data_IF_059081474513
#
_entry.id   IF_059081474513
#
_cell.length_a   1.000
_cell.length_b   1.000
_cell.length_c   1.000
_cell.angle_alpha   90.00
_cell.angle_beta   90.00
_cell.angle_gamma   90.00
#
_symmetry.space_group_name_H-M   'P 1'
#
loop_
_entity.id
_entity.type
_entity.pdbx_description
1 polymer ?
#
# COMPACT_ATOMS: atom_id res chain seq x y z
N UNK A 1 -51.28 -6.74 -5.66
CA UNK A 1 -50.43 -5.52 -5.57
C UNK A 1 -49.01 -5.77 -5.88
N UNK A 2 -48.40 -4.88 -7.01
CA UNK A 2 -47.63 -5.24 -7.54
C UNK A 2 -46.04 -4.51 -6.55
N UNK A 3 -45.19 -5.45 -5.72
CA UNK A 3 -44.55 -5.21 -5.02
C UNK A 3 -43.70 -4.12 -5.16
N UNK A 4 -43.47 -3.23 -4.62
CA UNK A 4 -42.48 -1.79 -4.79
C UNK A 4 -41.27 -1.72 -4.71
N UNK A 5 -40.60 -3.01 -5.00
CA UNK A 5 -39.58 -3.41 -5.90
C UNK A 5 -39.99 -3.98 -7.27
N UNK A 6 -38.46 -3.98 -7.95
CA UNK A 6 -38.79 -4.56 -9.74
C UNK A 6 -38.39 -5.93 -9.21
N UNK A 7 -38.79 -7.25 -10.23
CA UNK A 7 -37.95 -8.32 -10.07
C UNK A 7 -36.79 -8.50 -10.20
N UNK A 8 -35.88 -8.05 -10.59
CA UNK A 8 -34.78 -7.89 -10.51
C UNK A 8 -34.09 -7.79 -9.56
N UNK A 9 -34.62 -6.62 -8.58
CA UNK A 9 -33.68 -6.72 -7.38
C UNK A 9 -34.59 -7.36 -6.55
N UNK A 10 -35.12 -7.92 -6.21
CA UNK A 10 -36.24 -9.15 -5.90
C UNK A 10 -35.16 -10.56 -5.56
N UNK A 11 -35.06 -10.54 -7.03
CA UNK A 11 -34.27 -11.60 -7.90
C UNK A 11 -32.87 -11.67 -6.69
N UNK A 12 -32.02 -10.47 -6.93
CA UNK A 12 -31.11 -10.34 -5.91
C UNK A 12 -30.82 -10.32 -4.59
N UNK A 13 -31.76 -9.97 -3.92
CA UNK A 13 -32.37 -10.08 -2.74
C UNK A 13 -31.93 -11.30 -2.21
N UNK A 14 -32.99 -12.30 -3.27
CA UNK A 14 -33.48 -13.94 -2.68
C UNK A 14 -31.58 -14.85 -3.10
N UNK A 15 -31.05 -14.20 -4.31
CA UNK A 15 -29.58 -14.72 -4.44
C UNK A 15 -28.86 -14.78 -3.42
N UNK A 16 -28.72 -13.50 -2.52
CA UNK A 16 -27.91 -12.78 -1.54
C UNK A 16 -28.38 -13.51 -0.13
N UNK A 17 -29.65 -14.37 -0.02
CA UNK A 17 -29.97 -14.89 1.08
C UNK A 17 -31.13 -13.97 1.85
N UNK A 18 -31.42 -12.62 1.69
CA UNK A 18 -32.32 -11.32 2.02
C UNK A 18 -33.41 -11.43 1.82
N UNK A 19 -34.34 -11.42 2.93
CA UNK A 19 -36.04 -11.86 2.62
C UNK A 19 -36.39 -10.29 2.56
N UNK A 20 -37.42 -9.74 2.64
CA UNK A 20 -38.44 -8.81 2.77
C UNK A 20 -39.36 -9.32 4.30
N UNK A 21 -39.36 -8.19 5.20
CA UNK A 21 -40.50 -8.82 6.13
C UNK A 21 -41.88 -8.67 5.81
N UNK A 22 -41.83 -10.23 6.51
CA UNK A 22 -43.75 -10.52 6.22
C UNK A 22 -44.87 -9.95 6.32
N UNK A 23 -44.04 -8.40 8.10
CA UNK A 23 -44.98 -7.87 8.24
C UNK A 23 -44.76 -6.84 7.27
N UNK A 24 -44.31 -6.33 5.68
CA UNK A 24 -43.59 -5.03 5.66
C UNK A 24 -45.33 -4.38 4.99
N UNK A 25 -45.40 -3.59 5.21
CA UNK A 25 -46.41 -2.53 4.09
C UNK A 25 -45.83 -1.07 4.39
N UNK A 26 -46.52 -0.32 2.99
CA UNK A 26 -46.04 0.76 2.74
C UNK A 26 -47.17 1.76 3.94
N UNK A 27 -46.07 2.85 4.46
CA UNK A 27 -46.57 3.90 5.41
C UNK A 27 -46.25 4.76 4.45
N UNK A 28 -47.45 6.05 5.18
CA UNK A 28 -47.12 7.27 4.82
C UNK A 28 -46.16 8.00 5.45
N UNK A 29 -44.89 7.75 5.18
CA UNK A 29 -43.68 8.72 5.87
C UNK A 29 -42.93 9.62 5.18
N UNK A 30 -42.75 10.59 6.45
CA UNK A 30 -41.89 11.86 5.60
C UNK A 30 -40.59 11.96 6.60
N UNK A 31 -39.67 12.95 5.96
CA UNK A 31 -38.38 12.54 6.16
C UNK A 31 -38.46 13.83 6.15
N UNK A 32 -37.64 15.10 7.39
CA UNK A 32 -36.99 16.08 6.89
C UNK A 32 -35.96 16.24 6.60
N UNK A 33 -35.67 17.20 5.25
CA UNK A 33 -34.41 16.98 4.54
C UNK A 33 -34.05 18.62 4.91
N UNK A 34 -32.83 19.03 4.02
CA UNK A 34 -32.17 20.53 4.02
C UNK A 34 -33.05 21.11 2.81
N UNK A 35 -33.88 20.78 1.68
CA UNK A 35 -34.61 21.34 1.00
C UNK A 35 -36.46 21.01 1.65
N UNK A 36 -36.91 20.91 2.45
CA UNK A 36 -37.87 20.53 2.99
C UNK A 36 -38.47 19.30 3.69
N UNK A 37 -39.65 18.89 4.24
CA UNK A 37 -39.98 17.81 4.30
C UNK A 37 -40.04 16.48 2.90
N UNK A 38 -39.83 15.63 3.13
CA UNK A 38 -39.92 14.66 1.60
C UNK A 38 -40.64 12.89 1.74
N UNK A 39 -41.94 12.72 1.29
CA UNK A 39 -42.22 11.34 1.58
C UNK A 39 -41.53 10.35 0.91
N UNK A 40 -40.94 9.30 1.60
CA UNK A 40 -40.58 8.18 1.73
C UNK A 40 -40.40 7.55 0.92
N UNK A 41 -40.30 7.23 -0.88
CA UNK A 41 -40.77 5.97 -1.87
C UNK A 41 -41.08 4.75 -1.12
N UNK A 42 -42.04 3.90 -1.59
CA UNK A 42 -42.16 2.97 -1.03
C UNK A 42 -41.10 2.01 -1.42
N UNK A 43 -40.19 2.17 -3.07
CA UNK A 43 -39.04 0.87 -2.57
C UNK A 43 -37.78 1.19 -1.67
N UNK A 44 -37.85 2.66 -1.09
CA UNK A 44 -36.71 2.90 -0.31
C UNK A 44 -37.43 2.39 1.40
N UNK A 45 -38.95 2.60 1.67
CA UNK A 45 -39.08 1.37 2.45
C UNK A 45 -39.23 0.14 2.56
N UNK A 46 -39.39 -0.32 1.25
CA UNK A 46 -39.17 -1.65 1.76
C UNK A 46 -37.55 -2.10 1.75
N UNK A 47 -36.82 -1.60 0.73
CA UNK A 47 -35.51 -1.63 1.11
C UNK A 47 -34.98 -2.07 2.41
N UNK A 48 -35.37 -0.91 3.37
CA UNK A 48 -34.95 -1.05 4.96
C UNK A 48 -35.77 -1.86 5.56
N UNK A 49 -36.76 -2.83 4.68
CA UNK A 49 -37.40 -3.89 5.56
C UNK A 49 -37.21 -5.28 4.98
N UNK A 50 -35.44 -5.17 4.64
CA UNK A 50 -34.79 -6.44 4.09
C UNK A 50 -34.18 -6.89 5.42
N UNK A 51 -34.72 -8.18 5.73
CA UNK A 51 -34.08 -8.99 6.85
C UNK A 51 -32.60 -10.09 5.88
N UNK A 52 -31.66 -9.49 6.61
CA UNK A 52 -30.51 -10.83 6.11
C UNK A 52 -30.63 -11.45 7.27
N UNK A 53 -30.12 -12.69 7.00
CA UNK A 53 -29.30 -13.54 7.66
C UNK A 53 -28.45 -13.41 8.90
N UNK A 54 -28.66 -13.47 10.14
CA UNK A 54 -27.77 -12.92 11.49
C UNK A 54 -26.43 -13.39 11.14
N UNK A 55 -25.21 -12.23 11.31
CA UNK A 55 -24.09 -12.06 11.11
C UNK A 55 -23.57 -12.74 9.67
N UNK A 56 -24.73 -12.09 8.51
CA UNK A 56 -24.15 -12.35 7.03
C UNK A 56 -23.78 -11.02 6.79
N UNK A 57 -22.60 -11.14 6.52
CA UNK A 57 -22.05 -9.65 5.72
C UNK A 57 -22.07 -9.93 3.89
N UNK A 58 -22.69 -8.30 3.78
CA UNK A 58 -22.45 -8.73 2.01
C UNK A 58 -21.07 -8.10 1.20
N UNK A 59 -20.51 -8.28 0.69
CA UNK A 59 -19.24 -7.62 -0.05
C UNK A 59 -19.01 -7.33 -1.56
N UNK A 60 -18.58 -6.67 -2.42
CA UNK A 60 -18.86 -6.09 -3.45
C UNK A 60 -17.51 -6.67 -4.30
N UNK A 61 -17.57 -7.40 -5.35
CA UNK A 61 -16.72 -8.20 -5.82
C UNK A 61 -15.56 -7.03 -6.79
N UNK A 62 -15.82 -5.88 -7.29
CA UNK A 62 -15.15 -5.13 -8.42
C UNK A 62 -14.67 -3.63 -7.21
N UNK A 63 -15.13 -3.50 -5.93
CA UNK A 63 -15.22 -2.68 -5.38
C UNK A 63 -14.33 -2.53 -4.20
N UNK A 64 -13.34 -3.77 -4.05
CA UNK A 64 -12.53 -3.74 -2.99
C UNK A 64 -13.23 -4.62 -2.05
N UNK A 65 -13.72 -5.72 -2.45
CA UNK A 65 -14.62 -6.57 -1.15
C UNK A 65 -15.17 -5.22 -0.13
N UNK A 66 -15.97 -4.10 -0.07
CA UNK A 66 -16.55 -3.87 1.16
C UNK A 66 -17.47 -4.05 1.40
N UNK A 67 -17.88 -4.31 2.73
CA UNK A 67 -19.21 -4.85 3.62
C UNK A 67 -19.99 -3.86 3.45
N UNK A 68 -21.20 -3.91 2.90
CA UNK A 68 -22.44 -3.40 2.81
C UNK A 68 -23.55 -3.61 3.78
N UNK A 69 -23.87 -2.34 4.80
CA UNK A 69 -24.31 -2.59 5.77
C UNK A 69 -25.80 -1.53 5.45
N UNK A 70 -27.05 -2.71 5.09
CA UNK A 70 -28.19 -1.39 5.64
C UNK A 70 -28.81 -0.99 6.82
N UNK A 71 -28.63 0.25 7.50
CA UNK A 71 -29.33 0.49 9.02
C UNK A 71 -30.57 -0.23 9.27
N UNK A 72 -30.59 -0.55 10.39
CA UNK A 72 -32.30 -0.78 10.83
C UNK A 72 -32.87 0.21 10.26
N UNK A 73 -34.33 0.83 9.99
CA UNK A 73 -35.13 1.31 9.78
C UNK A 73 -34.61 3.06 11.09
N UNK A 74 -34.72 2.31 12.30
CA UNK A 74 -34.42 3.68 13.11
C UNK A 74 -32.64 4.19 13.42
N UNK A 75 -31.60 3.51 12.55
CA UNK A 75 -30.46 4.03 12.55
C UNK A 75 -30.35 5.05 11.10
N UNK A 76 -31.01 5.03 10.09
CA UNK A 76 -30.94 5.42 9.16
C UNK A 76 -30.81 7.50 9.43
N UNK A 77 -29.98 7.82 9.58
CA UNK A 77 -29.72 9.37 9.61
C UNK A 77 -29.75 10.21 8.32
N UNK A 78 -30.79 10.94 9.34
CA UNK A 78 -31.80 11.96 8.26
C UNK A 78 -31.14 13.06 8.09
N UNK A 79 -30.88 13.35 7.16
CA UNK A 79 -30.42 14.88 6.75
C UNK A 79 -28.83 14.96 6.67
N UNK A 80 -28.41 14.61 5.37
CA UNK A 80 -27.13 14.70 5.46
C UNK A 80 -27.08 15.65 3.67
N UNK A 81 -26.36 16.97 3.94
CA UNK A 81 -25.96 17.49 2.67
C UNK A 81 -24.60 17.31 2.20
N UNK A 82 -24.39 16.53 1.19
CA UNK A 82 -23.59 16.56 0.55
C UNK A 82 -23.03 17.71 -0.09
N UNK A 83 -21.92 18.10 0.33
CA UNK A 83 -21.45 19.54 -0.30
C UNK A 83 -21.47 19.69 -2.11
N UNK A 84 -22.46 20.77 -2.13
CA UNK A 84 -22.21 20.65 -4.09
C UNK A 84 -23.78 20.17 -4.67
N UNK A 85 -24.53 19.24 -3.45
CA UNK A 85 -25.95 18.61 -4.17
C UNK A 85 -26.89 19.02 -3.07
N UNK A 86 -27.45 19.91 -4.04
CA UNK A 86 -28.74 20.70 -3.38
C UNK A 86 -29.92 19.23 -3.16
N UNK A 87 -29.89 18.08 -3.64
CA UNK A 87 -30.97 16.92 -3.67
C UNK A 87 -31.29 16.64 -2.22
N UNK A 88 -32.82 15.92 -2.33
CA UNK A 88 -33.27 15.48 -1.08
C UNK A 88 -32.92 13.77 -0.83
N UNK A 89 -31.93 13.98 0.19
CA UNK A 89 -30.91 12.47 -0.06
C UNK A 89 -31.67 11.70 1.29
N UNK A 90 -31.16 10.08 1.52
CA UNK A 90 -31.82 9.50 1.92
C UNK A 90 -30.80 8.46 1.91
N UNK A 91 -29.90 8.24 3.65
CA UNK A 91 -28.81 6.96 3.87
C UNK A 91 -30.28 5.66 3.75
N UNK A 92 -29.52 5.40 2.87
CA UNK A 92 -29.78 3.49 2.77
C UNK A 92 -28.68 2.62 2.94
N UNK A 93 -27.36 2.69 3.93
CA UNK A 93 -26.42 2.31 3.89
C UNK A 93 -25.18 2.99 3.99
N UNK A 94 -23.97 1.94 4.83
CA UNK A 94 -23.01 2.33 4.66
C UNK A 94 -21.86 1.17 4.50
N UNK A 95 -20.75 1.29 4.02
CA UNK A 95 -19.51 0.41 3.70
C UNK A 95 -18.32 0.90 4.94
N UNK A 96 -18.03 -0.30 4.50
CA UNK A 96 -16.32 -0.32 5.45
C UNK A 96 -14.85 0.52 5.31
N UNK A 97 -15.71 1.76 3.88
CA UNK A 97 -14.47 2.89 4.08
C UNK A 97 -15.41 4.08 4.86
N UNK A 98 -16.58 3.93 5.16
CA UNK A 98 -17.05 5.14 6.05
C UNK A 98 -17.85 5.75 4.92
N UNK A 99 -17.86 5.21 3.84
CA UNK A 99 -18.95 6.26 3.17
C UNK A 99 -19.97 5.53 3.18
N UNK A 100 -21.14 6.89 3.16
CA UNK A 100 -22.83 6.36 2.98
C UNK A 100 -23.51 6.35 1.61
N UNK A 101 -24.07 5.05 1.62
CA UNK A 101 -25.09 4.55 0.53
C UNK A 101 -26.12 5.68 0.86
N UNK A 102 -26.31 6.36 -0.54
CA UNK A 102 -27.57 7.03 -0.53
C UNK A 102 -28.23 6.99 -1.21
N UNK A 103 -30.05 7.40 -1.41
CA UNK A 103 -30.73 7.36 -2.46
C UNK A 103 -31.60 8.93 -2.82
N UNK A 104 -31.41 9.15 -3.83
CA UNK A 104 -32.30 10.68 -4.10
C UNK A 104 -34.03 10.79 -4.47
N UNK A 105 -34.68 10.92 -3.05
CA UNK A 105 -35.65 10.81 -3.04
C UNK A 105 -36.36 11.47 -4.17
N UNK A 106 -36.30 12.42 -5.28
CA UNK A 106 -36.41 13.28 -5.95
C UNK A 106 -36.30 12.93 -7.24
N UNK A 107 -35.84 11.85 -7.67
CA UNK A 107 -35.63 11.08 -8.49
C UNK A 107 -36.28 9.66 -8.92
N UNK A 108 -37.88 10.08 -9.14
CA UNK A 108 -38.34 8.97 -9.83
C UNK A 108 -38.41 7.62 -10.94
N UNK A 109 -36.94 8.28 -11.21
CA UNK A 109 -36.41 7.60 -12.79
C UNK A 109 -36.80 6.08 -12.93
N UNK A 110 -36.74 4.83 -11.89
CA UNK A 110 -36.57 4.14 -11.57
C UNK A 110 -37.56 3.55 -10.70
N UNK A 111 -38.93 3.63 -10.04
CA UNK A 111 -39.37 3.44 -8.60
C UNK A 111 -39.23 2.39 -8.28
N UNK A 112 -39.39 0.79 -8.82
CA UNK A 112 -38.47 -0.56 -8.37
C UNK A 112 -37.54 -0.82 -8.18
N UNK A 113 -36.20 0.18 -8.91
CA UNK A 113 -34.87 -0.06 -8.99
C UNK A 113 -34.49 1.17 -8.55
N UNK A 114 -34.20 1.91 -7.45
CA UNK A 114 -33.82 3.25 -6.93
C UNK A 114 -32.10 3.27 -7.55
N UNK A 115 -31.63 4.66 -7.67
CA UNK A 115 -30.55 4.58 -7.86
C UNK A 115 -29.84 5.02 -6.55
N UNK A 116 -28.91 3.72 -6.65
CA UNK A 116 -27.56 4.48 -5.20
C UNK A 116 -26.34 5.03 -5.65
N UNK A 117 -26.35 6.21 -4.96
CA UNK A 117 -25.12 7.18 -4.92
C UNK A 117 -24.23 6.56 -3.60
N UNK A 118 -23.03 6.79 -3.19
CA UNK A 118 -21.83 6.93 -2.83
C UNK A 118 -21.09 8.00 -2.50
N UNK A 119 -21.55 8.32 -0.87
CA UNK A 119 -20.12 9.64 -0.42
C UNK A 119 -19.67 9.22 0.81
N UNK A 120 -17.98 9.87 0.02
CA UNK A 120 -17.46 10.02 1.27
C UNK A 120 -17.43 11.31 2.00
N UNK A 121 -16.10 11.24 3.05
CA UNK A 121 -16.14 12.93 3.58
C UNK A 121 -16.40 14.10 2.65
N UNK A 122 -15.82 13.53 1.60
CA UNK A 122 -15.29 14.61 0.44
C UNK A 122 -16.06 15.02 -0.91
N UNK A 123 -16.97 13.71 -0.63
CA UNK A 123 -18.49 13.82 -1.71
C UNK A 123 -18.51 13.12 -2.49
N UNK A 124 -19.00 12.78 -3.70
CA UNK A 124 -18.95 11.98 -4.18
C UNK A 124 -18.14 10.74 -4.82
N UNK A 125 -18.03 9.33 -4.56
CA UNK A 125 -16.85 8.99 -4.33
C UNK A 125 -16.93 8.51 -5.77
N UNK A 126 -17.90 7.77 -5.84
CA UNK A 126 -18.46 6.75 -7.68
C UNK A 126 -19.61 7.07 -8.47
N UNK A 127 -19.63 6.78 -10.03
CA UNK A 127 -20.88 6.76 -10.38
C UNK A 127 -21.97 6.04 -10.01
N UNK A 128 -23.57 7.11 -9.76
CA UNK A 128 -24.34 6.35 -9.79
C UNK A 128 -24.89 5.05 -10.29
N UNK A 129 -24.89 4.13 -9.11
CA UNK A 129 -25.67 2.68 -9.99
C UNK A 129 -27.07 2.08 -9.90
N UNK A 130 -27.62 1.68 -10.37
CA UNK A 130 -29.28 0.83 -9.98
C UNK A 130 -28.95 -0.43 -8.97
N UNK A 131 -29.72 -0.27 -8.01
CA UNK A 131 -29.67 -1.05 -7.11
C UNK A 131 -29.63 -2.28 -7.34
N UNK A 132 -30.64 -3.13 -8.36
CA UNK A 132 -30.09 -4.61 -8.89
C UNK A 132 -28.99 -4.83 -9.78
N UNK A 133 -28.09 -3.57 -9.97
CA UNK A 133 -26.53 -3.77 -10.36
C UNK A 133 -25.95 -3.55 -9.44
N UNK A 134 -25.97 -2.96 -8.31
CA UNK A 134 -25.10 -3.11 -7.45
C UNK A 134 -25.60 -4.50 -6.93
N UNK A 135 -26.56 -4.97 -6.08
CA UNK A 135 -26.91 -6.22 -5.62
C UNK A 135 -26.35 -7.40 -6.55
N UNK A 136 -26.25 -7.31 -7.86
CA UNK A 136 -25.65 -8.47 -8.83
C UNK A 136 -24.56 -8.89 -8.55
N UNK A 137 -23.39 -7.64 -8.16
CA UNK A 137 -22.08 -7.46 -7.90
C UNK A 137 -21.70 -8.08 -6.37
N UNK A 138 -22.91 -8.11 -5.68
CA UNK A 138 -22.39 -8.58 -4.14
C UNK A 138 -22.88 -10.05 -4.29
N UNK A 139 -21.58 -10.76 -3.15
CA UNK A 139 -21.74 -11.98 -2.58
C UNK A 139 -21.71 -11.89 -0.70
N UNK A 140 -22.51 -13.09 -0.76
CA UNK A 140 -22.52 -13.48 0.82
C UNK A 140 -20.51 -13.60 0.96
N UNK A 141 -20.42 -13.14 1.79
CA UNK A 141 -19.63 -13.25 2.99
C UNK A 141 -19.25 -14.06 3.38
N UNK A 142 -18.83 -15.24 2.95
CA UNK A 142 -18.40 -17.02 3.58
C UNK A 142 -17.95 -16.80 5.20
N UNK A 143 -18.41 -17.63 6.49
CA UNK A 143 -17.78 -17.48 7.43
C UNK A 143 -16.96 -18.01 7.30
N UNK A 144 -15.60 -17.54 7.69
CA UNK A 144 -14.01 -17.94 8.21
C UNK A 144 -14.31 -19.70 8.47
N UNK A 145 -13.54 -20.74 7.68
CA UNK A 145 -13.53 -22.31 8.38
C UNK A 145 -12.60 -22.02 9.62
N UNK A 146 -13.50 -23.19 10.52
CA UNK A 146 -12.14 -23.46 11.79
C UNK A 146 -10.78 -22.96 11.17
N UNK A 147 -10.07 -23.44 10.28
CA UNK A 147 -8.43 -23.64 9.82
C UNK A 147 -8.20 -21.67 9.77
N UNK A 148 -9.32 -20.96 9.82
CA UNK A 148 -8.70 -19.75 9.42
C UNK A 148 -9.37 -18.61 10.18
N UNK A 149 -10.14 -18.99 11.24
CA UNK A 149 -10.92 -18.12 12.04
C UNK A 149 -9.54 -17.54 13.15
N UNK A 150 -8.30 -17.89 13.41
CA UNK A 150 -7.72 -16.92 13.87
C UNK A 150 -6.83 -15.96 12.96
N UNK A 151 -6.47 -16.24 11.45
CA UNK A 151 -6.02 -15.37 10.92
C UNK A 151 -7.27 -14.61 10.07
N UNK A 152 -8.53 -14.56 10.68
CA UNK A 152 -9.80 -13.37 10.29
C UNK A 152 -9.78 -12.80 11.33
N UNK A 153 -9.40 -13.04 12.69
CA UNK A 153 -9.54 -12.22 13.95
C UNK A 153 -8.21 -11.35 13.89
N UNK A 154 -7.00 -11.90 13.67
CA UNK A 154 -5.92 -11.58 13.75
C UNK A 154 -6.12 -10.24 12.74
N UNK A 155 -6.26 -10.45 11.70
CA UNK A 155 -6.55 -9.40 10.72
C UNK A 155 -7.30 -8.40 10.92
N UNK A 156 -8.29 -8.34 12.02
CA UNK A 156 -9.16 -7.47 11.92
C UNK A 156 -8.57 -6.41 13.48
N UNK A 157 -7.44 -7.69 14.15
CA UNK A 157 -7.27 -7.34 15.52
C UNK A 157 -8.02 -7.39 16.40
N UNK A 158 -8.89 -8.37 16.34
CA UNK A 158 -10.12 -8.66 17.59
C UNK A 158 -8.99 -9.49 18.46
N UNK A 159 -7.92 -9.17 19.71
CA UNK A 159 -7.69 -9.68 20.17
C UNK A 159 -8.67 -11.00 21.30
N UNK A 160 -9.79 -10.69 21.53
CA UNK A 160 -10.78 -11.58 22.34
C UNK A 160 -10.76 -12.04 21.50
N UNK A 161 -11.25 -12.54 20.55
CA UNK A 161 -11.65 -13.39 19.85
C UNK A 161 -10.54 -14.15 19.69
N UNK A 162 -9.30 -13.18 19.05
CA UNK A 162 -8.10 -14.26 18.80
C UNK A 162 -7.58 -14.95 20.50
N UNK A 163 -7.85 -14.41 21.52
CA UNK A 163 -7.49 -15.15 22.76
C UNK A 163 -8.22 -16.56 23.04
N UNK A 164 -9.70 -15.85 22.53
CA UNK A 164 -10.41 -17.41 23.08
C UNK A 164 -10.02 -18.51 21.96
N UNK A 165 -10.24 -18.23 20.37
CA UNK A 165 -9.65 -18.82 19.54
C UNK A 165 -8.16 -20.11 19.82
N UNK A 166 -6.96 -19.42 20.29
CA UNK A 166 -6.30 -20.02 20.75
C UNK A 166 -6.05 -20.99 22.20
N UNK A 167 -6.58 -20.19 22.91
CA UNK A 167 -7.43 -21.41 23.98
C UNK A 167 -8.34 -22.47 23.74
N UNK A 168 -9.14 -22.16 22.67
CA UNK A 168 -9.66 -23.10 22.15
C UNK A 168 -8.87 -24.31 21.30
N UNK A 169 -7.31 -24.29 20.93
CA UNK A 169 -6.90 -24.89 20.32
C UNK A 169 -6.39 -24.47 18.45
N UNK A 170 -6.71 -23.73 18.38
CA UNK A 170 -6.91 -23.17 16.95
C UNK A 170 -4.98 -22.75 16.69
N UNK A 171 -5.01 -23.41 15.53
CA UNK A 171 -3.41 -23.43 14.97
C UNK A 171 -2.86 -21.71 14.85
N UNK A 172 -1.29 -21.69 15.67
CA UNK A 172 -0.44 -20.59 15.22
C UNK A 172 -0.21 -20.51 13.57
N UNK A 173 0.17 -21.72 13.02
CA UNK A 173 1.11 -22.41 11.74
C UNK A 173 0.16 -21.48 10.36
N UNK A 174 0.76 -22.63 9.31
CA UNK A 174 -0.18 -21.76 7.91
C UNK A 174 -1.07 -21.93 7.57
N UNK A 175 -2.54 -21.46 7.72
CA UNK A 175 -3.19 -21.36 7.03
C UNK A 175 -3.88 -21.51 5.87
N UNK A 176 -2.78 -21.61 4.57
CA UNK A 176 -3.00 -21.65 3.67
C UNK A 176 -1.73 -22.36 3.17
N UNK A 177 -1.58 -22.98 1.55
CA UNK A 177 -0.31 -23.27 0.77
C UNK A 177 0.37 -22.01 0.43
N UNK A 178 0.03 -20.94 0.65
CA UNK A 178 1.07 -20.14 0.59
C UNK A 178 1.95 -19.49 1.74
N UNK A 179 2.07 -20.78 3.03
CA UNK A 179 2.62 -20.38 4.11
C UNK A 179 2.51 -19.02 5.09
N UNK A 180 0.99 -18.78 4.92
CA UNK A 180 0.51 -17.14 5.67
C UNK A 180 0.25 -18.04 6.89
N UNK A 181 0.28 -16.93 7.79
CA UNK A 181 0.41 -17.53 9.47
C UNK A 181 -0.60 -16.14 10.44
N UNK A 182 -0.87 -16.53 11.21
CA UNK A 182 -1.96 -15.62 11.64
C UNK A 182 -1.28 -14.54 12.03
N UNK A 183 -0.21 -14.66 12.20
CA UNK A 183 0.79 -13.24 12.84
C UNK A 183 0.91 -12.81 11.70
N UNK A 184 1.65 -13.15 10.30
CA UNK A 184 1.23 -12.44 9.02
C UNK A 184 0.06 -11.73 8.84
N UNK A 185 -1.30 -12.11 9.36
CA UNK A 185 -2.53 -11.52 8.98
C UNK A 185 -2.51 -9.73 10.08
N UNK A 186 -1.52 -10.20 10.99
CA UNK A 186 -1.66 -9.01 12.22
C UNK A 186 -0.90 -8.13 11.92
N UNK A 187 0.43 -8.39 11.70
CA UNK A 187 1.43 -8.09 10.89
C UNK A 187 1.23 -6.94 9.83
N UNK A 188 0.40 -7.39 8.87
CA UNK A 188 0.12 -6.89 7.55
C UNK A 188 -0.80 -6.05 7.73
N UNK A 189 -2.36 -6.33 8.21
CA UNK A 189 -3.39 -5.31 8.03
C UNK A 189 -3.37 -4.44 9.03
N UNK A 190 -2.51 -3.60 9.38
CA UNK A 190 -2.38 -3.23 10.58
C UNK A 190 -2.71 -3.28 11.79
N UNK A 191 -3.18 -4.71 12.26
CA UNK A 191 -3.31 -5.41 13.54
C UNK A 191 -2.94 -4.36 14.53
N UNK A 192 -3.76 -4.55 16.02
CA UNK A 192 -3.31 -4.51 17.35
C UNK A 192 -2.02 -4.77 17.36
N UNK A 193 -1.14 -3.78 17.93
CA UNK A 193 0.30 -4.56 18.13
C UNK A 193 0.22 -5.46 19.44
N UNK A 194 -1.00 -5.36 20.54
CA UNK A 194 -1.70 -6.34 21.46
C UNK A 194 -1.41 -7.60 20.85
N UNK A 195 -2.41 -7.64 19.70
CA UNK A 195 -2.58 -8.87 18.87
C UNK A 195 -1.25 -9.71 18.80
N UNK A 196 -0.14 -9.21 18.44
CA UNK A 196 1.28 -9.54 17.67
C UNK A 196 1.63 -9.81 18.80
N UNK A 197 1.82 -8.98 20.07
CA UNK A 197 2.48 -9.55 21.48
C UNK A 197 1.96 -11.09 21.80
N UNK A 198 0.43 -10.47 21.82
CA UNK A 198 -0.06 -12.13 22.07
C UNK A 198 -0.21 -13.47 20.98
N UNK A 199 0.15 -13.38 20.01
CA UNK A 199 0.42 -14.36 18.97
C UNK A 199 1.85 -14.86 19.59
N UNK A 200 3.06 -13.87 19.75
CA UNK A 200 3.89 -14.38 20.23
C UNK A 200 4.38 -15.06 21.58
N UNK A 201 3.40 -14.10 22.49
CA UNK A 201 3.26 -15.38 23.96
C UNK A 201 2.66 -17.13 24.02
N UNK A 202 2.26 -16.08 23.00
CA UNK A 202 1.54 -17.94 22.58
C UNK A 202 2.41 -18.84 21.85
N UNK A 203 3.53 -18.91 21.28
CA UNK A 203 4.24 -19.10 20.59
C UNK A 203 4.09 -19.38 19.07
N UNK A 204 3.54 -18.22 18.40
CA UNK A 204 3.64 -18.12 16.71
C UNK A 204 5.15 -17.80 16.50
N UNK A 205 5.09 -18.43 15.57
CA UNK A 205 6.87 -18.55 14.94
C UNK A 205 7.18 -17.07 14.49
N UNK A 206 7.72 -16.29 15.13
CA UNK A 206 7.97 -14.97 14.36
C UNK A 206 8.66 -14.66 13.17
N UNK A 207 9.21 -15.14 12.70
CA UNK A 207 10.30 -15.71 11.44
C UNK A 207 9.93 -16.28 10.57
N UNK A 208 8.38 -17.05 10.66
CA UNK A 208 7.87 -17.85 9.93
C UNK A 208 7.61 -17.54 8.54
N UNK A 209 8.34 -17.93 6.98
CA UNK A 209 8.17 -17.28 5.83
C UNK A 209 7.10 -17.85 5.40
N UNK A 210 6.56 -17.16 4.02
CA UNK A 210 5.58 -17.54 3.33
C UNK A 210 6.16 -18.37 1.89
N UNK A 211 5.81 -19.56 1.48
CA UNK A 211 6.40 -19.88 1.03
C UNK A 211 5.94 -20.50 -0.86
N UNK A 212 4.90 -19.54 -1.02
CA UNK A 212 4.14 -19.85 -2.28
C UNK A 212 4.35 -20.05 -3.92
N UNK A 213 3.51 -21.30 -4.33
CA UNK A 213 3.66 -21.06 -5.62
C UNK A 213 3.01 -20.30 -6.49
N UNK A 214 2.33 -19.40 -5.84
CA UNK A 214 2.04 -18.16 -6.23
C UNK A 214 1.70 -16.85 -5.19
N UNK A 215 1.97 -15.63 -5.40
CA UNK A 215 1.76 -14.61 -4.14
C UNK A 215 0.57 -15.10 -3.55
N UNK A 216 0.62 -14.97 -2.23
CA UNK A 216 -0.66 -15.33 -1.60
C UNK A 216 -2.21 -13.92 -1.90
N UNK A 217 -2.70 -14.25 -2.30
CA UNK A 217 -3.74 -13.44 -2.01
C UNK A 217 -4.53 -13.24 -0.79
N UNK A 218 -3.93 -12.15 0.11
CA UNK A 218 -4.27 -11.86 1.52
C UNK A 218 -6.00 -11.68 1.36
N UNK A 219 -6.89 -10.97 0.30
CA UNK A 219 -7.71 -10.25 0.09
C UNK A 219 -8.72 -11.82 -0.04
N UNK A 220 -7.98 -13.18 0.04
CA UNK A 220 -8.99 -14.19 0.24
C UNK A 220 -8.89 -14.96 1.78
N UNK A 221 -8.07 -14.18 2.69
CA UNK A 221 -7.75 -14.32 4.03
C UNK A 221 -9.06 -12.73 5.20
N UNK A 222 -8.57 -11.84 4.02
CA UNK A 222 -8.82 -10.56 4.80
C UNK A 222 -10.36 -9.77 3.95
N UNK A 223 -11.53 -10.84 4.18
CA UNK A 223 -12.47 -10.25 3.26
C UNK A 223 -13.16 -9.17 4.11
N UNK A 224 -12.27 -8.51 4.86
CA UNK A 224 -13.06 -7.14 5.38
C UNK A 224 -11.86 -5.98 4.34
N UNK A 225 -13.20 -5.20 3.67
CA UNK A 225 -13.00 -4.07 2.91
C UNK A 225 -11.69 -2.90 2.80
N UNK A 226 -10.53 -3.87 4.02
CA UNK A 226 -9.70 -2.72 3.90
C UNK A 226 -8.64 -3.42 2.97
N UNK A 227 -8.83 -2.28 1.91
CA UNK A 227 -7.45 -2.64 0.68
C UNK A 227 -6.38 -2.80 1.16
N UNK A 228 -5.54 -4.04 0.59
CA UNK A 228 -3.98 -4.32 0.76
C UNK A 228 -4.23 -4.73 -0.73
N UNK A 229 -3.49 -3.95 -1.39
CA UNK A 229 -3.39 -4.44 -3.32
C UNK A 229 -2.27 -5.26 -2.99
N UNK A 230 -1.12 -5.19 -2.14
CA UNK A 230 0.22 -5.89 -2.02
C UNK A 230 -0.07 -7.55 -1.39
N UNK A 231 0.55 -8.36 -2.45
CA UNK A 231 0.51 -9.63 -2.11
C UNK A 231 2.35 -10.06 -1.20
N UNK A 232 2.04 -10.72 -0.43
CA UNK A 232 3.21 -10.86 0.56
C UNK A 232 4.18 -11.82 -0.49
N UNK A 233 5.52 -11.72 -1.19
CA UNK A 233 6.49 -12.14 -2.30
C UNK A 233 5.96 -13.74 -1.37
N UNK A 234 6.73 -14.85 -1.73
CA UNK A 234 7.29 -16.36 -0.99
C UNK A 234 8.46 -15.43 -0.45
N UNK A 235 9.17 -16.20 0.95
CA UNK A 235 9.78 -15.71 1.55
C UNK A 235 9.90 -14.93 2.94
N UNK A 236 8.66 -14.12 2.60
CA UNK A 236 8.19 -12.85 3.20
C UNK A 236 7.98 -13.45 4.61
N UNK A 237 8.72 -12.43 5.45
CA UNK A 237 8.26 -12.48 7.07
C UNK A 237 7.02 -11.72 7.47
N UNK A 238 6.76 -11.71 8.71
CA UNK A 238 5.79 -10.98 9.43
C UNK A 238 6.30 -9.68 9.52
N UNK A 239 7.76 -9.42 9.55
CA UNK A 239 8.38 -8.05 9.77
C UNK A 239 8.36 -7.30 8.47
N UNK A 240 8.58 -7.63 7.76
CA UNK A 240 8.62 -7.81 6.91
C UNK A 240 7.44 -7.02 5.78
N UNK A 241 6.34 -7.93 6.30
CA UNK A 241 4.82 -7.99 6.18
C UNK A 241 4.83 -6.48 6.73
N UNK A 242 4.90 -6.15 7.93
CA UNK A 242 4.53 -5.00 8.84
C UNK A 242 5.40 -3.68 8.22
N UNK A 243 6.38 -3.91 7.70
CA UNK A 243 7.26 -2.72 7.04
C UNK A 243 6.51 -2.15 5.47
N UNK A 244 5.87 -3.17 4.78
CA UNK A 244 5.34 -3.10 3.73
C UNK A 244 3.85 -2.18 4.20
N UNK A 245 3.07 -2.42 5.23
CA UNK A 245 2.17 -1.67 5.39
C UNK A 245 2.43 0.02 5.60
N UNK A 246 3.71 0.12 6.47
CA UNK A 246 4.14 1.67 6.63
C UNK A 246 3.78 2.32 4.92
N UNK A 247 4.41 2.08 4.14
CA UNK A 247 4.20 2.32 2.86
C UNK A 247 3.10 2.36 1.79
N UNK A 248 1.65 1.47 2.66
CA UNK A 248 0.79 1.83 1.44
C UNK A 248 0.25 3.24 1.45
N UNK A 249 -0.30 3.61 0.26
CA UNK A 249 -1.20 5.22 0.21
C UNK A 249 -2.62 5.11 0.50
N UNK A 250 -2.92 4.76 1.87
CA UNK A 250 -4.11 4.75 2.53
C UNK A 250 -4.31 5.69 3.32
N UNK A 251 -5.05 6.64 2.82
CA UNK A 251 -5.03 8.18 3.40
C UNK A 251 -4.81 8.07 4.58
N UNK A 252 -5.15 7.20 5.49
CA UNK A 252 -4.86 7.50 6.61
C UNK A 252 -3.42 6.62 7.02
N UNK A 253 -1.94 6.82 6.74
CA UNK A 253 -1.23 6.00 8.07
C UNK A 253 -1.41 5.20 8.88
N UNK A 254 -1.43 4.12 8.98
CA UNK A 254 -1.94 4.00 10.59
C UNK A 254 -0.93 4.12 11.33
N UNK A 255 -1.17 4.71 12.71
CA UNK A 255 -0.18 5.31 13.57
C UNK A 255 0.59 3.72 13.92
N UNK A 256 -0.22 2.32 14.19
CA UNK A 256 -0.32 1.49 14.16
C UNK A 256 0.90 0.44 14.05
N UNK A 257 1.48 0.70 12.27
CA UNK A 257 1.97 0.08 11.73
C UNK A 257 3.28 0.35 12.35
N UNK A 258 3.95 1.31 12.64
CA UNK A 258 5.08 1.44 13.33
C UNK A 258 4.71 0.73 14.63
N UNK A 259 3.97 0.58 15.72
CA UNK A 259 4.26 0.40 16.69
C UNK A 259 3.85 -1.26 16.49
N UNK A 260 3.46 -1.93 15.92
CA UNK A 260 3.55 -3.81 15.21
C UNK A 260 4.97 -3.78 14.65
N UNK A 261 5.93 -2.63 14.06
CA UNK A 261 7.07 -3.21 13.52
C UNK A 261 8.12 -3.09 14.49
N UNK A 262 7.78 -2.24 15.88
CA UNK A 262 8.49 -2.17 17.11
C UNK A 262 7.97 -3.39 18.04
N UNK A 263 6.75 -3.78 18.06
CA UNK A 263 6.73 -5.01 18.89
C UNK A 263 7.33 -6.21 18.45
N UNK A 264 7.05 -6.57 16.71
CA UNK A 264 7.88 -7.70 15.98
C UNK A 264 9.36 -7.27 16.66
N UNK A 265 10.01 -6.36 16.58
CA UNK A 265 11.23 -5.78 16.50
C UNK A 265 11.38 -6.52 18.19
N UNK A 266 10.89 -5.56 19.17
CA UNK A 266 11.25 -5.89 20.42
C UNK A 266 10.97 -7.39 21.11
N UNK A 267 10.49 -7.99 20.24
CA UNK A 267 10.29 -9.48 20.32
C UNK A 267 11.13 -10.72 19.88
N UNK A 268 12.30 -10.11 18.72
CA UNK A 268 13.38 -10.49 18.58
C UNK A 268 13.11 -10.94 17.05
N UNK A 269 12.41 -10.06 16.16
CA UNK A 269 12.30 -10.72 14.95
C UNK A 269 13.34 -10.56 14.10
N UNK A 270 13.79 -11.35 13.17
CA UNK A 270 15.13 -11.44 12.34
C UNK A 270 14.90 -10.08 12.03
N UNK A 271 15.65 -8.71 11.35
CA UNK A 271 15.50 -7.58 10.62
C UNK A 271 16.07 -8.27 9.23
N UNK A 272 16.49 -9.10 9.26
CA UNK A 272 17.49 -9.29 8.24
C UNK A 272 17.47 -10.80 7.14
N UNK A 273 15.67 -11.02 7.69
CA UNK A 273 15.19 -12.37 6.47
C UNK A 273 14.77 -11.68 5.60
N UNK A 274 14.63 -12.02 4.18
CA UNK A 274 14.66 -11.91 2.55
C UNK A 274 13.63 -12.78 2.05
N UNK A 275 12.93 -11.95 1.29
CA UNK A 275 12.00 -12.85 0.14
C UNK A 275 12.34 -13.64 -0.69
N UNK A 276 11.94 -13.85 -1.64
CA UNK A 276 12.38 -14.74 -3.42
C UNK A 276 13.33 -13.68 -3.93
N UNK A 277 13.07 -12.30 -3.63
CA UNK A 277 14.08 -11.42 -4.25
C UNK A 277 15.19 -10.85 -3.87
N UNK A 278 15.39 -11.18 -2.77
CA UNK A 278 16.09 -10.97 -1.77
C UNK A 278 15.58 -9.21 -1.00
N UNK A 279 14.85 -9.28 -1.01
CA UNK A 279 14.71 -7.96 -0.25
C UNK A 279 14.20 -8.31 1.14
N UNK A 280 14.88 -7.58 1.93
CA UNK A 280 15.03 -7.42 3.57
C UNK A 280 14.16 -6.12 4.33
N UNK A 281 13.15 -6.42 5.26
CA UNK A 281 12.64 -5.26 6.43
C UNK A 281 13.68 -3.78 5.80
N UNK A 282 15.04 -3.97 5.74
CA UNK A 282 15.28 -2.55 5.66
C UNK A 282 15.36 -2.22 4.32
N UNK A 283 15.34 -2.71 3.26
CA UNK A 283 15.65 -2.76 1.98
C UNK A 283 13.88 -2.28 1.34
N UNK A 284 12.88 -2.38 2.05
CA UNK A 284 11.59 -2.21 1.83
C UNK A 284 11.40 -1.10 2.43
N UNK A 285 11.58 -0.54 3.94
CA UNK A 285 11.57 -0.02 4.63
C UNK A 285 11.90 1.90 3.75
N UNK A 286 13.33 1.47 3.45
CA UNK A 286 14.22 2.18 2.37
C UNK A 286 13.61 2.68 1.25
N UNK A 287 12.39 2.26 0.98
CA UNK A 287 12.20 2.50 -0.36
C UNK A 287 11.07 3.28 -0.06
N UNK A 288 10.08 3.23 0.79
CA UNK A 288 8.92 4.06 1.36
C UNK A 288 9.55 5.64 1.89
N UNK A 289 9.76 6.34 0.94
CA UNK A 289 9.97 7.86 1.22
C UNK A 289 9.00 8.35 1.74
N UNK A 290 8.47 8.44 3.23
CA UNK A 290 7.86 9.18 3.71
C UNK A 290 7.85 9.88 5.06
N UNK A 291 7.93 10.50 5.54
CA UNK A 291 7.75 10.80 6.64
C UNK A 291 8.16 10.06 8.29
N UNK A 292 7.19 8.92 8.33
CA UNK A 292 7.50 7.56 9.12
C UNK A 292 8.28 6.39 8.96
N UNK A 293 9.31 6.60 8.21
CA UNK A 293 10.12 5.65 7.31
C UNK A 293 11.43 6.00 8.07
N UNK A 294 11.78 7.19 8.33
CA UNK A 294 13.12 7.46 9.07
C UNK A 294 13.05 6.51 10.86
N UNK A 295 12.11 6.21 11.18
CA UNK A 295 11.40 5.66 12.34
C UNK A 295 11.45 4.02 12.23
N UNK A 296 10.73 3.76 11.15
CA UNK A 296 11.39 2.43 11.02
C UNK A 296 12.44 1.91 10.49
N UNK A 297 13.49 2.91 9.66
CA UNK A 297 15.47 2.75 9.50
C UNK A 297 15.71 2.26 10.54
N UNK A 298 15.52 3.51 11.93
CA UNK A 298 16.46 3.65 13.01
C UNK A 298 16.11 2.36 13.63
N UNK A 299 14.47 1.84 13.73
CA UNK A 299 14.07 0.59 14.82
C UNK A 299 14.72 -0.46 13.60
N UNK A 300 14.73 -0.86 12.95
CA UNK A 300 15.62 -2.11 12.36
C UNK A 300 16.91 -2.12 12.09
N UNK A 301 17.76 -0.70 11.90
CA UNK A 301 19.08 -0.60 12.23
C UNK A 301 19.42 -0.83 13.79
N UNK A 302 18.82 -0.49 14.82
CA UNK A 302 19.12 -0.79 15.62
C UNK A 302 18.81 -2.45 16.02
N UNK A 303 18.62 -2.99 15.54
CA UNK A 303 17.41 -4.24 15.56
C UNK A 303 19.01 -4.97 15.29
N UNK A 304 19.98 -4.66 14.43
CA UNK A 304 20.60 -5.19 13.76
C UNK A 304 20.70 -5.67 12.33
N UNK A 305 19.75 -4.82 11.65
CA UNK A 305 19.65 -4.97 10.33
C UNK A 305 20.97 -4.73 9.60
N UNK A 306 21.43 -5.59 8.45
CA UNK A 306 22.75 -5.25 7.38
C UNK A 306 22.03 -4.16 6.54
N UNK A 307 22.82 -3.15 6.34
CA UNK A 307 22.56 -2.12 5.52
C UNK A 307 23.27 -2.11 4.45
N UNK A 308 24.05 -3.52 4.17
CA UNK A 308 24.67 -4.07 3.02
C UNK A 308 24.57 -5.55 2.62
N UNK A 309 22.90 -5.55 2.57
CA UNK A 309 22.52 -7.31 2.33
C UNK A 309 23.05 -7.94 1.06
N UNK A 310 24.00 -8.78 1.32
CA UNK A 310 24.38 -9.74 0.43
C UNK A 310 23.56 -10.16 -0.54
N UNK A 311 22.50 -10.19 -0.46
CA UNK A 311 21.32 -11.02 -1.37
C UNK A 311 20.33 -9.71 -2.09
N UNK A 312 20.00 -10.11 -3.29
CA UNK A 312 19.04 -9.41 -3.93
C UNK A 312 19.51 -7.79 -5.42
N UNK A 313 18.61 -7.50 -5.70
CA UNK A 313 19.47 -6.48 -6.88
C UNK A 313 19.71 -5.43 -6.25
N UNK A 314 18.97 -5.18 -4.60
CA UNK A 314 19.15 -3.25 -4.67
C UNK A 314 19.84 -3.61 -3.38
N UNK A 315 20.52 -2.13 -2.49
CA UNK A 315 20.23 -2.45 -1.92
C UNK A 315 19.66 -0.77 -0.75
N UNK A 316 19.81 -1.13 0.11
CA UNK A 316 18.48 0.21 1.23
C UNK A 316 18.92 1.14 0.77
N UNK A 317 20.09 1.89 0.57
CA UNK A 317 20.67 3.11 0.26
C UNK A 317 20.75 3.29 -1.27
N UNK A 318 21.02 2.41 -2.47
CA UNK A 318 19.94 2.46 -3.45
C UNK A 318 18.80 3.10 -3.38
N UNK A 319 17.87 2.30 -2.47
CA UNK A 319 16.58 2.74 -2.22
C UNK A 319 15.91 3.77 -1.41
N UNK A 320 16.88 4.43 -1.16
CA UNK A 320 16.73 5.83 -0.25
C UNK A 320 17.17 6.53 -0.83
N UNK A 321 18.46 7.24 -1.94
CA UNK A 321 18.89 8.04 -2.31
C UNK A 321 18.01 9.21 -3.21
N UNK A 322 16.84 8.54 -3.31
CA UNK A 322 15.69 9.86 -4.10
C UNK A 322 14.30 10.18 -3.20
N UNK A 323 14.51 9.63 -1.31
CA UNK A 323 13.59 9.63 -0.69
C UNK A 323 14.16 11.03 0.24
N UNK A 324 13.73 10.93 1.65
CA UNK A 324 14.07 11.99 2.64
C UNK A 324 15.71 11.82 2.77
N UNK A 325 16.58 13.08 3.33
CA UNK A 325 17.82 13.06 3.65
C UNK A 325 17.93 12.18 5.24
N UNK A 326 16.61 12.17 6.11
CA UNK A 326 16.72 11.59 7.54
C UNK A 326 17.19 10.11 7.03
N UNK A 327 16.40 9.37 6.56
CA UNK A 327 16.63 7.58 6.23
C UNK A 327 18.22 7.65 5.54
N UNK A 328 18.78 8.40 5.07
CA UNK A 328 20.03 7.99 3.93
C UNK A 328 21.08 8.32 4.89
N UNK A 329 20.49 9.14 6.01
CA UNK A 329 22.07 9.68 7.05
C UNK A 329 21.97 9.01 8.02
N UNK A 330 20.90 8.27 8.22
CA UNK A 330 21.30 6.82 9.57
C UNK A 330 21.39 5.06 8.94
N UNK A 331 21.01 5.28 7.41
CA UNK A 331 21.56 4.23 6.62
C UNK A 331 23.29 4.31 6.69
N UNK A 332 23.50 5.67 5.99
CA UNK A 332 25.17 5.74 5.94
C UNK A 332 25.74 6.04 7.34
N UNK A 333 25.44 6.76 8.62
CA UNK A 333 25.84 5.98 10.09
C UNK A 333 25.65 4.72 10.45
N UNK A 334 24.99 3.59 9.97
CA UNK A 334 25.12 2.48 10.06
C UNK A 334 25.94 1.62 8.71
N UNK A 335 26.83 2.73 7.80
CA UNK A 335 27.73 1.83 7.60
C UNK A 335 27.34 1.36 6.10
N UNK A 336 25.90 2.05 5.22
CA UNK A 336 25.42 1.79 4.08
C UNK A 336 26.51 1.97 3.10
N UNK A 337 27.21 0.86 2.19
CA UNK A 337 28.39 1.91 1.32
C UNK A 337 27.64 2.54 -0.03
N UNK A 338 28.48 3.30 -0.13
CA UNK A 338 27.97 4.29 -1.72
C UNK A 338 28.34 3.64 -2.57
N UNK A 339 29.41 3.36 -2.64
CA UNK A 339 30.18 2.74 -3.61
C UNK A 339 29.91 1.06 -4.24
N UNK A 340 28.84 0.51 -3.24
CA UNK A 340 28.81 -1.21 -3.14
C UNK A 340 27.80 -1.10 -4.98
N UNK A 341 28.23 -1.90 -5.49
CA UNK A 341 27.66 -2.41 -6.42
C UNK A 341 26.18 -3.09 -6.50
N UNK A 342 24.99 -2.85 -7.25
CA UNK A 342 23.79 -3.63 -7.23
C UNK A 342 23.55 -4.41 -8.98
N UNK A 343 22.67 -5.40 -8.32
CA UNK A 343 22.23 -5.68 -10.00
C UNK A 343 21.44 -4.47 -10.49
N UNK A 344 21.06 -3.53 -10.11
CA UNK A 344 20.34 -2.88 -10.64
C UNK A 344 21.12 -2.06 -12.30
N UNK A 345 19.74 -1.78 -13.31
CA UNK A 345 20.58 -1.16 -14.74
C UNK A 345 20.03 0.03 -14.82
N UNK A 346 20.92 0.84 -15.53
CA UNK A 346 20.16 1.84 -16.30
C UNK A 346 21.11 2.36 -17.40
N UNK A 347 20.42 2.68 -18.48
CA UNK A 347 21.30 3.12 -19.68
C UNK A 347 21.69 2.10 -20.33
N UNK A 348 21.08 0.21 -19.85
CA UNK A 348 22.14 -0.65 -20.45
C UNK A 348 23.42 -0.88 -19.17
N UNK A 349 23.53 -0.18 -18.62
CA UNK A 349 24.88 -0.34 -17.65
C UNK A 349 24.67 -1.05 -16.39
N UNK A 350 25.25 -2.07 -15.76
CA UNK A 350 25.01 -2.99 -15.12
C UNK A 350 25.64 -2.43 -13.41
N UNK A 351 25.70 -3.34 -12.47
CA UNK A 351 26.65 -3.01 -11.71
C UNK A 351 26.18 -1.39 -10.93
N UNK A 352 25.07 -0.74 -10.95
CA UNK A 352 25.11 0.63 -10.52
C UNK A 352 25.35 0.90 -9.07
N UNK A 353 26.34 2.15 -8.38
CA UNK A 353 26.14 2.02 -6.88
C UNK A 353 24.93 2.65 -6.47
N UNK A 354 24.21 2.70 -5.12
CA UNK A 354 24.06 4.42 -4.36
C UNK A 354 24.63 5.26 -5.03
N UNK A 355 25.35 5.69 -5.26
CA UNK A 355 26.58 7.34 -5.79
C UNK A 355 26.14 7.17 -6.91
N UNK A 356 26.09 6.16 -7.89
CA UNK A 356 25.47 6.20 -9.67
C UNK A 356 23.88 7.19 -9.57
N UNK A 357 23.07 6.40 -8.67
CA UNK A 357 21.92 6.79 -8.69
C UNK A 357 21.53 8.27 -7.85
N UNK A 358 22.39 8.95 -7.01
CA UNK A 358 21.99 10.01 -6.14
C UNK A 358 22.55 10.95 -7.37
N UNK A 359 23.99 10.71 -8.17
CA UNK A 359 23.97 11.49 -9.12
C UNK A 359 22.78 11.50 -10.36
N UNK A 360 21.98 10.84 -10.64
CA UNK A 360 21.17 11.06 -11.47
C UNK A 360 19.95 11.72 -11.29
N UNK A 361 20.00 11.89 -9.85
CA UNK A 361 18.41 12.35 -9.46
C UNK A 361 18.01 12.95 -7.94
N UNK A 362 19.14 12.82 -7.42
CA UNK A 362 19.29 13.22 -5.88
C UNK A 362 18.94 14.39 -5.65
N UNK A 363 18.69 14.91 -4.24
CA UNK A 363 18.69 16.32 -3.80
C UNK A 363 20.20 16.67 -3.66
N UNK A 364 20.46 17.71 -3.68
CA UNK A 364 21.58 18.25 -3.14
C UNK A 364 22.70 18.22 -1.62
N UNK A 365 21.57 17.78 -0.95
CA UNK A 365 21.82 17.55 0.75
C UNK A 365 21.92 16.04 0.41
N UNK A 366 21.46 15.25 -0.07
CA UNK A 366 21.24 13.81 -0.02
C UNK A 366 22.48 13.44 -1.10
N UNK A 367 23.15 13.76 -2.04
CA UNK A 367 24.21 14.02 -2.48
C UNK A 367 25.56 14.97 -1.85
N UNK A 368 25.67 15.64 -0.97
CA UNK A 368 26.47 16.04 -0.05
C UNK A 368 26.61 14.63 0.61
N UNK A 369 26.00 14.02 1.39
CA UNK A 369 25.66 13.02 2.52
C UNK A 369 26.78 11.66 1.68
N UNK A 370 26.02 11.39 0.75
CA UNK A 370 26.28 9.86 0.05
C UNK A 370 27.69 9.91 -0.53
N UNK A 371 28.10 11.37 -1.00
CA UNK A 371 29.70 11.87 -1.68
C UNK A 371 30.30 11.83 -0.18
N UNK A 372 30.25 12.46 0.89
CA UNK A 372 31.24 12.69 1.96
C UNK A 372 31.00 11.39 2.86
N UNK A 373 30.35 10.04 2.97
CA UNK A 373 30.38 9.08 2.88
C UNK A 373 31.01 8.00 1.93
N UNK A 374 31.50 8.70 0.66
CA UNK A 374 32.05 7.63 -0.50
C UNK A 374 32.98 7.33 -0.34
N UNK A 375 33.92 6.04 -0.33
CA UNK A 375 35.31 5.81 -0.19
C UNK A 375 35.99 5.76 -1.10
N UNK A 376 35.19 6.10 -2.73
CA UNK A 376 35.77 6.14 -4.31
C UNK A 376 34.70 7.05 -4.96
N UNK A 377 34.92 8.24 -5.33
CA UNK A 377 33.82 9.15 -5.63
C UNK A 377 33.72 8.77 -7.61
N UNK A 378 35.21 8.02 -7.66
CA UNK A 378 35.23 7.58 -9.16
C UNK A 378 34.96 5.86 -9.47
N UNK A 379 33.93 5.35 -8.50
CA UNK A 379 33.49 4.28 -8.95
C UNK A 379 33.09 3.57 -9.62
N UNK A 380 33.53 2.80 -10.49
CA UNK A 380 32.59 2.03 -11.95
C UNK A 380 32.06 0.93 -12.16
N UNK A 381 31.38 1.33 -12.71
CA UNK A 381 29.94 0.22 -13.35
C UNK A 381 31.18 -0.96 -14.34
N UNK A 382 30.86 -2.45 -14.97
CA UNK A 382 31.54 -2.68 -15.36
C UNK A 382 32.09 -2.22 -16.92
N UNK A 383 31.08 -1.28 -17.35
CA UNK A 383 30.92 -0.75 -18.31
C UNK A 383 32.12 0.29 -18.32
N UNK A 384 32.34 1.05 -17.30
CA UNK A 384 33.17 1.95 -16.73
C UNK A 384 32.77 3.35 -16.56
N UNK A 385 31.59 3.33 -16.43
CA UNK A 385 30.83 4.66 -15.91
C UNK A 385 30.90 4.65 -14.40
N UNK A 386 31.53 6.11 -14.72
CA UNK A 386 31.27 6.81 -13.41
C UNK A 386 30.46 7.63 -12.86
N UNK A 387 30.09 8.22 -11.41
CA UNK A 387 28.60 8.84 -11.08
C UNK A 387 28.80 10.65 -11.85
N UNK A 388 30.27 10.87 -12.19
CA UNK A 388 29.73 12.24 -12.63
C UNK A 388 29.58 12.13 -14.34
N UNK A 389 29.61 10.74 -15.05
CA UNK A 389 28.79 10.60 -16.18
C UNK A 389 27.87 10.84 -15.86
N UNK A 390 26.93 10.10 -15.31
CA UNK A 390 25.86 10.35 -14.88
C UNK A 390 25.14 11.88 -14.65
N UNK A 391 25.80 12.41 -13.39
CA UNK A 391 25.73 13.57 -13.29
C UNK A 391 25.16 14.80 -14.52
N UNK A 392 26.36 14.59 -15.35
CA UNK A 392 26.61 15.51 -16.72
C UNK A 392 25.28 15.33 -17.31
N UNK A 393 24.54 14.34 -17.45
CA UNK A 393 23.43 14.11 -18.30
C UNK A 393 22.56 14.92 -17.87
N UNK A 394 22.22 15.27 -16.44
CA UNK A 394 21.27 16.57 -16.54
C UNK A 394 20.97 17.24 -16.36
N UNK A 395 19.92 18.26 -16.02
CA UNK A 395 19.92 19.91 -16.35
C UNK A 395 20.84 20.60 -14.81
N UNK A 396 20.40 20.06 -13.79
CA UNK A 396 21.25 20.33 -12.77
C UNK A 396 22.77 20.17 -12.51
N UNK A 397 23.43 21.12 -12.71
CA UNK A 397 25.07 21.89 -12.44
C UNK A 397 25.46 21.08 -11.18
N UNK A 398 24.29 21.54 -9.66
CA UNK A 398 24.87 21.07 -8.58
C UNK A 398 25.74 19.70 -8.28
N UNK A 399 25.24 18.60 -8.73
CA UNK A 399 25.06 17.52 -8.28
C UNK A 399 26.92 17.30 -9.22
N UNK A 400 26.93 17.25 -10.27
CA UNK A 400 28.68 17.49 -11.01
C UNK A 400 29.65 18.29 -10.30
N UNK A 401 28.93 19.22 -9.72
CA UNK A 401 29.72 20.39 -8.93
C UNK A 401 30.63 19.55 -7.45
N UNK A 402 29.46 18.93 -6.90
CA UNK A 402 29.39 18.48 -6.02
C UNK A 402 30.56 17.22 -6.05
N UNK A 403 30.77 16.63 -6.97
CA UNK A 403 31.39 15.14 -7.02
C UNK A 403 32.58 15.74 -7.82
N UNK A 404 33.08 17.22 -8.07
CA UNK A 404 34.43 17.67 -9.17
C UNK A 404 34.99 18.40 -7.63
N UNK A 405 34.50 18.95 -7.06
CA UNK A 405 34.57 19.50 -5.28
C UNK A 405 35.07 18.10 -4.36
N UNK A 406 34.65 16.69 -4.92
CA UNK A 406 35.12 15.71 -3.82
C UNK A 406 36.61 14.98 -4.57
N UNK A 407 36.55 15.43 -5.37
CA UNK A 407 38.33 14.80 -6.69
C UNK A 407 37.85 14.36 -7.67
N UNK A 408 36.44 14.05 -8.35
CA UNK A 408 35.80 13.26 -8.87
C UNK A 408 36.86 13.50 -10.47
N UNK A 409 37.37 12.95 -11.16
CA UNK A 409 37.85 12.83 -12.83
C UNK A 409 37.08 13.35 -13.83
N UNK A 410 37.15 14.65 -14.23
CA UNK A 410 36.68 14.94 -15.05
C UNK A 410 36.78 14.33 -16.30
N UNK A 411 37.93 13.91 -16.59
CA UNK A 411 38.64 13.24 -17.41
C UNK A 411 38.38 11.42 -17.95
N UNK A 412 37.59 10.96 -16.80
CA UNK A 412 37.14 9.13 -16.51
C UNK A 412 36.65 8.93 -18.12
N UNK A 413 37.28 7.99 -18.38
CA UNK A 413 36.77 7.27 -19.89
C UNK A 413 35.79 6.01 -19.37
N UNK A 414 34.60 5.71 -20.15
CA UNK A 414 34.34 4.22 -20.21
C UNK A 414 34.93 3.15 -20.78
N UNK A 415 34.46 1.78 -20.83
CA UNK A 415 34.87 0.76 -21.59
C UNK A 415 34.78 0.65 -22.38
N UNK A 416 35.06 0.66 -23.77
CA UNK A 416 35.09 0.06 -24.95
C UNK A 416 33.56 1.47 -25.54
N UNK A 417 33.39 0.88 -26.97
CA UNK A 417 32.31 2.12 -27.32
C UNK A 417 31.01 2.20 -27.42
N UNK A 418 30.62 1.25 -26.63
CA UNK A 418 29.25 0.64 -26.06
C UNK A 418 28.49 0.98 -24.70
N UNK A 419 29.31 1.42 -24.18
CA UNK A 419 29.23 1.70 -22.90
C UNK A 419 27.43 2.33 -22.44
N UNK A 420 27.19 3.62 -23.09
CA UNK A 420 25.87 4.13 -23.60
C UNK A 420 25.32 3.24 -24.24
N UNK A 421 25.63 2.43 -24.78
CA UNK A 421 24.78 2.27 -26.58
C UNK A 421 24.07 3.13 -27.68
N UNK A 422 23.15 3.13 -27.61
CA UNK A 422 22.36 3.72 -28.84
C UNK A 422 22.37 4.93 -28.11
N UNK A 423 22.45 5.08 -26.59
CA UNK A 423 20.91 6.31 -26.17
C UNK A 423 21.96 7.65 -26.50
N UNK A 424 22.98 7.73 -26.47
CA UNK A 424 24.14 8.69 -26.17
C UNK A 424 24.88 8.57 -28.20
N UNK A 425 25.32 7.17 -28.10
CA UNK A 425 25.70 7.05 -29.44
C UNK A 425 27.25 6.51 -29.53
N UNK A 426 27.81 6.08 -30.50
CA UNK A 426 29.07 5.44 -30.29
C UNK A 426 30.36 6.43 -30.14
N UNK A 427 31.24 6.43 -29.54
CA UNK A 427 32.50 7.17 -29.33
C UNK A 427 32.43 7.84 -28.15
N UNK A 428 31.27 7.88 -27.39
CA UNK A 428 30.67 8.92 -25.93
C UNK A 428 31.55 7.90 -24.67
N UNK A 429 32.86 9.01 -24.49
CA UNK A 429 33.61 7.83 -23.57
C UNK A 429 33.60 8.68 -22.16
N UNK A 430 33.65 9.82 -22.35
CA UNK A 430 34.19 11.10 -20.92
C UNK A 430 32.51 11.51 -20.84
N UNK A 431 32.47 12.44 -19.43
CA UNK A 431 31.97 13.00 -18.96
C UNK A 431 31.77 14.29 -19.74
N UNK A 432 32.21 15.24 -20.51
CA UNK A 432 32.52 16.32 -21.40
C UNK A 432 31.45 15.80 -22.74
N UNK A 433 31.71 14.31 -23.25
CA UNK A 433 31.26 13.56 -24.25
C UNK A 433 29.61 13.42 -23.95
N UNK A 434 29.16 13.35 -22.52
CA UNK A 434 28.03 12.90 -22.62
C UNK A 434 27.46 14.54 -22.33
N UNK A 435 27.76 15.22 -21.80
CA UNK A 435 27.07 16.57 -21.55
C UNK A 435 27.22 17.32 -22.90
N UNK A 436 28.07 17.38 -23.78
CA UNK A 436 28.10 17.92 -25.03
C UNK A 436 26.88 17.14 -26.06
N UNK A 437 26.80 15.36 -25.90
CA UNK A 437 25.52 14.84 -27.07
C UNK A 437 24.11 15.05 -26.07
N UNK A 438 24.00 15.73 -25.04
CA UNK A 438 23.01 16.15 -24.08
C UNK A 438 22.42 17.87 -24.43
N UNK A 439 23.48 18.43 -25.22
CA UNK A 439 23.63 19.81 -24.97
C UNK A 439 23.67 20.81 -23.45
N UNK A 440 24.30 20.30 -22.65
CA UNK A 440 24.35 20.86 -21.54
C UNK A 440 24.98 22.04 -21.56
N UNK A 441 25.51 23.05 -21.76
CA UNK A 441 26.02 23.81 -21.81
C UNK A 441 27.49 24.61 -20.72
N UNK A 442 25.81 24.50 -19.74
CA UNK A 442 26.40 24.46 -18.10
C UNK A 442 27.56 23.79 -18.05
N UNK A 443 27.24 22.88 -18.28
CA UNK A 443 28.14 21.36 -17.35
C UNK A 443 29.48 21.22 -18.22
N UNK A 444 29.28 21.51 -19.34
CA UNK A 444 30.42 21.93 -20.55
C UNK A 444 31.29 22.73 -19.95
N UNK A 445 30.71 23.84 -19.70
CA UNK A 445 31.91 24.69 -18.84
C UNK A 445 32.31 24.35 -17.86
N UNK A 446 31.17 24.01 -16.86
CA UNK A 446 31.97 23.93 -15.53
C UNK A 446 32.95 22.48 -15.84
N UNK A 447 32.84 21.26 -16.71
CA UNK A 447 34.05 20.74 -16.84
C UNK A 447 35.06 20.97 -17.45
N UNK A 448 34.52 22.19 -18.34
CA UNK A 448 36.28 23.06 -18.67
C UNK A 448 37.28 23.79 -17.82
N UNK A 449 36.13 24.27 -16.40
CA UNK A 449 37.04 24.50 -15.69
C UNK A 449 38.07 23.71 -14.87
N UNK A 450 37.56 22.53 -14.82
CA UNK A 450 38.14 21.31 -13.87
C UNK A 450 39.55 20.51 -14.57
N UNK A 451 39.94 21.25 -15.70
CA UNK A 451 40.93 20.58 -16.90
C UNK A 451 41.75 20.77 -16.66
#
# INVERSE_FOLDING_TARGET
>A
MTHPLSDKVLAEIARLGGRIRADFAVRDTAVETPVGPRSVPPSIQALLAIEWPAGQVLVHKEDLNWELTFPAPAEAETGFTASGYENAWYAVGRDSQRCTLMVDLASPRNPGDPIVYRFDSDGMWHPPRLLSARLARAKVQRPPTAKNALAHACARGDLDTARALVAGGASLGPVNKAGVTPLHMAAFTSGSPETVRFLIEAGADIDAVTTGEKPPALHALVDSGRLYRRELRPGTSPLAAAVQCVGVFVRKAQPRAVEVVEALVDAGADPNTTDDLGESPLLEAARVARDRAGEVVTMLLKAGADPNPGVGKSSPLYAAVYGLPGPVAELLAAGADPCRGTGQTYWKASGLTPLHRAAVGALEEVMRMVVDAAKDVDVRTPEGITPLHMAVSGSEPARARILLAAGADPHASTVGDTAFGTQFGPGTRTPLDVAARCGRREMIALLEEYR
#
